data_IF_771797819587
#
_entry.id   IF_771797819587
#
_cell.length_a   1.000
_cell.length_b   1.000
_cell.length_c   1.000
_cell.angle_alpha   90.00
_cell.angle_beta   90.00
_cell.angle_gamma   90.00
#
_symmetry.space_group_name_H-M   'P 1'
#
loop_
_entity.id
_entity.type
_entity.pdbx_description
1 polymer ?
#
# COMPACT_ATOMS: atom_id res chain seq x y z
N UNK A 1 3.62 25.58 -1.70
CA UNK A 1 5.07 25.95 -2.31
C UNK A 1 5.84 25.56 -1.63
N UNK A 2 6.35 25.49 -0.33
CA UNK A 2 7.84 25.32 -0.42
C UNK A 2 8.14 24.21 0.07
N UNK A 3 6.87 23.41 0.56
CA UNK A 3 7.12 21.76 1.08
C UNK A 3 7.11 21.13 -0.30
N UNK A 4 6.45 21.53 -1.10
CA UNK A 4 5.99 20.73 -2.71
C UNK A 4 7.38 20.67 -3.45
N UNK A 5 8.58 21.54 -3.54
CA UNK A 5 9.39 22.16 -3.98
C UNK A 5 10.34 21.19 -3.11
N UNK A 6 10.66 20.88 -2.47
CA UNK A 6 11.34 20.01 -0.81
C UNK A 6 11.17 18.61 -1.44
N UNK A 7 10.24 18.20 -1.46
CA UNK A 7 9.04 17.02 -2.01
C UNK A 7 10.25 16.59 -3.02
N UNK A 8 9.47 17.51 -4.44
CA UNK A 8 10.25 16.99 -5.47
C UNK A 8 11.83 16.87 -5.86
N UNK A 9 12.47 18.18 -4.92
CA UNK A 9 14.25 18.17 -4.89
C UNK A 9 14.86 17.11 -4.01
N UNK A 10 13.91 16.51 -3.01
CA UNK A 10 14.38 15.09 -2.89
C UNK A 10 14.30 13.90 -3.57
N UNK A 11 13.35 13.81 -3.88
CA UNK A 11 13.37 12.73 -5.37
C UNK A 11 13.90 12.83 -6.23
N UNK A 12 14.35 14.05 -6.48
CA UNK A 12 14.68 13.91 -7.85
C UNK A 12 16.42 13.87 -7.45
N UNK A 13 16.70 13.84 -6.07
CA UNK A 13 17.98 13.40 -5.59
C UNK A 13 18.31 12.11 -5.58
N UNK A 14 17.30 11.53 -4.90
CA UNK A 14 17.35 10.03 -4.72
C UNK A 14 16.91 9.24 -5.91
N UNK A 15 16.17 10.02 -7.08
CA UNK A 15 16.21 9.07 -8.32
C UNK A 15 17.74 9.10 -8.58
N UNK A 16 18.28 10.23 -8.84
CA UNK A 16 19.68 10.56 -9.35
C UNK A 16 20.55 9.41 -8.78
N UNK A 17 20.97 9.68 -7.54
CA UNK A 17 21.58 8.70 -6.30
C UNK A 17 21.49 7.50 -6.79
N UNK A 18 20.04 7.12 -6.56
CA UNK A 18 20.11 6.16 -7.15
C UNK A 18 20.52 4.63 -8.75
N UNK A 19 20.68 5.55 -9.62
CA UNK A 19 21.41 5.58 -10.87
C UNK A 19 22.93 5.63 -10.53
N UNK A 20 23.44 6.32 -9.76
CA UNK A 20 24.79 6.63 -9.48
C UNK A 20 24.99 4.94 -8.39
N UNK A 21 24.87 5.23 -8.10
CA UNK A 21 24.56 3.51 -6.58
C UNK A 21 24.83 2.61 -7.96
N UNK A 22 23.63 2.03 -8.36
CA UNK A 22 23.55 1.24 -9.42
C UNK A 22 24.79 0.92 -10.64
N UNK A 23 25.30 2.07 -11.03
CA UNK A 23 26.39 2.12 -11.71
C UNK A 23 28.08 1.69 -10.96
N UNK A 24 27.85 2.49 -9.70
CA UNK A 24 28.78 2.48 -8.19
C UNK A 24 28.74 0.81 -7.95
N UNK A 25 27.59 0.20 -7.69
CA UNK A 25 27.36 -1.41 -7.68
C UNK A 25 28.29 -2.38 -8.50
N UNK A 26 28.16 -2.08 -9.88
CA UNK A 26 28.38 -2.49 -10.88
C UNK A 26 29.90 -2.21 -10.61
N UNK A 27 30.48 -1.22 -10.95
CA UNK A 27 31.88 -0.77 -10.45
C UNK A 27 32.62 -1.42 -9.48
N UNK A 28 31.92 -1.58 -8.30
CA UNK A 28 32.30 -1.74 -7.06
C UNK A 28 32.47 -3.46 -6.90
N UNK A 29 31.48 -4.20 -7.72
CA UNK A 29 31.08 -5.61 -7.24
C UNK A 29 30.74 -5.90 -6.42
N UNK A 30 30.02 -4.83 -5.47
CA UNK A 30 29.29 -4.61 -4.38
C UNK A 30 27.80 -5.40 -4.72
N UNK A 31 27.29 -5.86 -4.51
CA UNK A 31 25.82 -6.76 -4.49
C UNK A 31 25.07 -5.94 -3.15
N UNK A 32 25.82 -5.33 -1.94
CA UNK A 32 24.72 -4.86 -1.03
C UNK A 32 24.75 -3.61 -1.49
N UNK A 33 25.79 -2.50 -2.32
CA UNK A 33 25.18 -1.65 -3.09
C UNK A 33 24.06 -1.59 -4.09
N UNK A 34 24.26 -2.44 -5.23
CA UNK A 34 23.33 -2.95 -6.32
C UNK A 34 21.95 -3.16 -5.71
N UNK A 35 21.87 -3.76 -4.43
CA UNK A 35 20.37 -4.21 -3.66
C UNK A 35 20.12 -2.78 -3.22
N UNK A 36 20.38 -1.90 -2.65
CA UNK A 36 19.96 -0.65 -2.20
C UNK A 36 19.61 0.19 -3.51
N UNK A 37 20.67 0.35 -4.12
CA UNK A 37 20.15 0.86 -5.61
C UNK A 37 18.75 0.17 -7.10
N UNK A 38 19.00 -1.09 -6.33
CA UNK A 38 17.92 -1.60 -6.89
C UNK A 38 15.95 -1.77 -6.17
N UNK A 39 16.33 -1.01 -4.65
CA UNK A 39 15.45 -0.49 -3.70
C UNK A 39 15.15 0.78 -4.04
N UNK A 40 15.78 2.05 -4.27
CA UNK A 40 15.75 3.20 -4.41
C UNK A 40 15.19 3.17 -5.32
N UNK A 41 15.68 2.63 -6.99
CA UNK A 41 14.77 2.38 -8.59
C UNK A 41 13.39 2.48 -7.97
N UNK A 42 13.05 1.23 -7.16
CA UNK A 42 11.92 0.64 -7.41
C UNK A 42 10.97 1.74 -6.52
N UNK A 43 11.66 2.63 -5.11
CA UNK A 43 10.64 3.32 -4.34
C UNK A 43 10.57 4.94 -5.43
N UNK A 44 11.68 5.05 -6.19
CA UNK A 44 11.48 6.44 -7.20
C UNK A 44 10.46 5.79 -8.36
N UNK A 45 10.35 4.84 -8.99
CA UNK A 45 9.43 4.17 -9.71
C UNK A 45 8.12 4.08 -9.07
N UNK A 46 7.85 4.13 -7.91
CA UNK A 46 6.47 3.77 -6.80
C UNK A 46 6.32 5.02 -6.90
N UNK A 47 7.07 6.43 -6.55
CA UNK A 47 6.56 7.77 -6.29
C UNK A 47 5.94 8.27 -7.63
N UNK A 48 6.54 7.90 -8.90
CA UNK A 48 6.32 8.16 -10.15
C UNK A 48 5.02 7.94 -10.67
N UNK A 49 4.98 6.09 -10.32
CA UNK A 49 3.80 5.87 -10.81
C UNK A 49 2.29 6.38 -10.17
N UNK A 50 2.70 6.45 -8.67
CA UNK A 50 1.56 6.87 -7.41
C UNK A 50 1.47 8.45 -7.99
N UNK A 51 1.92 9.40 -8.52
CA UNK A 51 1.75 10.65 -9.14
C UNK A 51 0.74 10.52 -9.43
N UNK A 52 1.27 9.30 -11.10
CA UNK A 52 -0.05 9.54 -12.29
C UNK A 52 -1.09 8.89 -11.93
N UNK A 53 -0.82 7.73 -11.38
CA UNK A 53 -2.12 7.42 -10.62
C UNK A 53 -3.07 7.47 -9.60
N UNK A 54 -2.59 8.28 -8.29
CA UNK A 54 -3.30 8.93 -7.84
C UNK A 54 -3.89 10.23 -8.15
N UNK A 55 -3.37 11.07 -9.24
CA UNK A 55 -3.76 12.19 -10.21
C UNK A 55 -5.03 11.38 -11.11
N UNK A 56 -5.13 10.53 -11.96
CA UNK A 56 -6.38 9.85 -11.68
C UNK A 56 -7.31 9.35 -10.92
N UNK A 57 -7.06 8.97 -9.67
CA UNK A 57 -7.98 8.48 -8.91
C UNK A 57 -9.01 9.39 -8.40
N UNK A 58 -8.38 10.59 -8.75
CA UNK A 58 -9.18 11.90 -8.02
C UNK A 58 -10.12 12.53 -9.16
N UNK A 59 -9.58 11.50 -9.92
CA UNK A 59 -10.93 12.15 -11.11
C UNK A 59 -12.39 11.40 -10.29
N UNK A 60 -13.48 12.43 -10.73
CA UNK A 60 -14.42 12.40 -10.15
C UNK A 60 -15.78 11.20 -10.85
N UNK A 61 -16.88 10.21 -10.23
CA UNK A 61 -17.21 9.28 -10.49
C UNK A 61 -17.72 9.83 -12.30
N UNK A 62 -18.10 9.07 -13.43
CA UNK A 62 -18.88 9.26 -14.56
C UNK A 62 -19.89 8.09 -14.80
N UNK A 63 -20.41 8.25 -15.69
CA UNK A 63 -21.17 6.95 -16.17
C UNK A 63 -20.87 5.93 -16.36
N UNK A 64 -19.40 5.88 -16.75
CA UNK A 64 -18.51 4.33 -16.18
C UNK A 64 -17.57 3.98 -15.37
N UNK A 65 -17.36 4.52 -14.19
CA UNK A 65 -17.08 4.56 -12.78
C UNK A 65 -17.99 5.25 -12.52
N UNK A 66 -18.92 4.34 -11.72
CA UNK A 66 -20.07 5.26 -10.79
C UNK A 66 -19.21 5.39 -9.44
N UNK A 67 -18.32 4.81 -8.72
CA UNK A 67 -17.83 5.25 -7.39
C UNK A 67 -16.54 5.83 -7.68
N UNK A 68 -16.29 6.31 -9.15
CA UNK A 68 -15.35 7.50 -9.52
C UNK A 68 -14.04 6.20 -9.77
N UNK A 69 -12.59 6.76 -9.74
CA UNK A 69 -11.42 6.52 -9.95
C UNK A 69 -10.33 6.02 -9.38
N UNK A 70 -11.18 5.89 -7.23
CA UNK A 70 -10.20 5.71 -6.34
C UNK A 70 -9.24 4.36 -6.54
N UNK A 71 -9.76 3.35 -7.07
CA UNK A 71 -8.83 2.27 -6.92
C UNK A 71 -7.87 2.02 -7.40
N UNK A 72 -7.63 3.34 -8.96
CA UNK A 72 -6.52 3.53 -9.72
C UNK A 72 -5.92 3.27 -8.65
N UNK A 73 -5.26 3.84 -7.28
CA UNK A 73 -4.31 3.78 -6.35
C UNK A 73 -4.06 2.70 -6.21
N UNK A 74 -4.57 1.90 -5.87
CA UNK A 74 -4.11 0.28 -5.23
C UNK A 74 -3.91 -0.17 -6.53
N UNK A 75 -3.74 -0.13 -7.89
CA UNK A 75 -3.50 -0.48 -8.61
C UNK A 75 -2.10 -0.44 -8.88
N UNK A 76 -1.37 1.08 -8.52
CA UNK A 76 -0.69 1.73 -8.56
C UNK A 76 0.52 0.99 -7.30
N UNK A 77 0.07 0.78 -6.62
CA UNK A 77 -0.01 -0.19 -5.23
C UNK A 77 0.99 -1.12 -5.26
N UNK A 78 -0.26 -2.31 -5.92
CA UNK A 78 0.14 -3.48 -6.53
C UNK A 78 1.26 -3.65 -7.26
N UNK A 79 1.54 -2.78 -8.71
CA UNK A 79 2.85 -2.78 -9.60
C UNK A 79 3.76 -2.57 -8.67
N UNK A 80 3.98 -1.60 -7.85
CA UNK A 80 4.80 -1.14 -7.28
C UNK A 80 5.37 -2.43 -6.21
N UNK A 81 4.57 -2.84 -5.94
CA UNK A 81 4.95 -3.69 -4.69
C UNK A 81 5.72 -4.80 -5.29
N UNK A 82 4.78 -5.83 -6.29
CA UNK A 82 5.38 -6.36 -7.64
C UNK A 82 7.31 -5.89 -7.75
N UNK A 83 6.99 -5.03 -8.51
CA UNK A 83 8.81 -4.48 -8.54
C UNK A 83 9.62 -4.79 -7.56
N UNK A 84 9.44 -4.55 -6.90
CA UNK A 84 10.23 -4.29 -5.33
C UNK A 84 10.09 -5.61 -5.16
N UNK A 85 9.54 -6.84 -5.34
CA UNK A 85 9.57 -8.34 -4.72
C UNK A 85 10.53 -8.79 -5.79
N UNK A 86 10.22 -8.80 -7.01
CA UNK A 86 10.77 -9.01 -7.93
C UNK A 86 12.52 -8.60 -8.10
N UNK A 87 12.42 -7.70 -7.64
CA UNK A 87 13.81 -7.17 -7.25
C UNK A 87 14.72 -7.55 -5.84
N UNK A 88 14.07 -7.85 -5.23
CA UNK A 88 14.25 -8.17 -4.21
C UNK A 88 14.97 -9.78 -4.16
N UNK A 89 14.05 -10.71 -4.72
CA UNK A 89 14.37 -12.04 -5.31
C UNK A 89 15.24 -11.94 -5.86
N UNK A 90 15.65 -11.16 -6.89
CA UNK A 90 16.75 -11.09 -7.90
C UNK A 90 17.89 -10.69 -7.16
N UNK A 91 17.65 -9.64 -5.87
CA UNK A 91 19.14 -9.50 -5.28
C UNK A 91 19.44 -10.90 -4.41
N UNK A 92 18.49 -11.68 -3.88
CA UNK A 92 18.56 -12.60 -2.98
C UNK A 92 19.62 -13.75 -3.72
N UNK A 93 19.04 -14.10 -5.39
CA UNK A 93 19.66 -14.58 -6.01
C UNK A 93 20.88 -14.44 -6.63
N UNK A 94 21.54 -13.30 -6.91
CA UNK A 94 23.00 -12.76 -6.90
C UNK A 94 23.79 -12.70 -5.84
N UNK A 95 22.96 -12.30 -4.68
CA UNK A 95 24.08 -12.77 -3.71
C UNK A 95 24.54 -13.99 -3.33
N UNK A 96 23.68 -15.27 -3.58
CA UNK A 96 23.61 -16.83 -3.92
C UNK A 96 24.64 -16.89 -3.79
N UNK A 97 24.78 -16.54 -5.37
CA UNK A 97 25.64 -16.83 -6.76
C UNK A 97 27.08 -16.11 -6.26
N UNK A 98 26.96 -15.05 -5.38
CA UNK A 98 28.06 -14.45 -5.04
C UNK A 98 28.98 -15.47 -3.63
N UNK A 99 28.27 -16.09 -2.83
CA UNK A 99 28.42 -16.41 -1.86
C UNK A 99 29.00 -18.12 -2.70
N UNK A 100 28.58 -18.60 -3.48
CA UNK A 100 28.82 -19.84 -4.49
C UNK A 100 30.64 -19.46 -5.07
N UNK A 101 30.41 -18.47 -5.89
CA UNK A 101 31.60 -18.03 -6.79
C UNK A 101 31.55 -16.41 -6.61
N UNK A 102 32.66 -16.54 -5.28
CA UNK A 102 33.40 -14.73 -5.04
C UNK A 102 33.76 -14.53 -5.89
N UNK A 103 33.87 -12.93 -6.02
CA UNK A 103 34.56 -12.09 -7.04
C UNK A 103 34.99 -11.17 -5.95
N UNK A 104 36.07 -10.61 -6.49
CA UNK A 104 36.73 -9.55 -5.76
C UNK A 104 35.75 -8.46 -5.99
N UNK A 105 35.67 -7.87 -4.82
CA UNK A 105 35.31 -6.12 -4.07
C UNK A 105 36.33 -5.09 -4.54
N UNK A 106 35.91 -4.24 -4.77
CA UNK A 106 36.88 -3.17 -4.62
C UNK A 106 36.76 -2.28 -3.39
N UNK A 107 37.14 -2.63 -2.48
CA UNK A 107 36.46 -1.84 -1.23
C UNK A 107 36.68 -0.62 -0.48
N UNK A 108 37.61 -0.05 -1.34
CA UNK A 108 37.86 1.27 -1.61
C UNK A 108 37.17 2.14 -2.35
N UNK A 109 37.03 1.60 -3.28
CA UNK A 109 35.29 2.03 -3.98
C UNK A 109 34.23 1.90 -3.18
N UNK A 110 33.85 0.99 -2.86
CA UNK A 110 32.58 0.69 -1.81
C UNK A 110 32.55 1.37 -0.61
N UNK A 111 33.64 1.82 -0.11
CA UNK A 111 33.69 3.05 1.03
C UNK A 111 33.71 4.70 0.53
N UNK A 112 34.29 4.76 -0.83
CA UNK A 112 33.54 5.97 -1.11
C UNK A 112 32.81 6.03 -1.79
N UNK A 113 31.82 5.44 -1.89
CA UNK A 113 30.32 5.19 -2.66
C UNK A 113 29.69 5.22 -1.03
N UNK A 114 29.52 4.60 -0.23
CA UNK A 114 29.12 4.62 1.03
C UNK A 114 29.23 5.61 1.58
N UNK A 115 30.40 6.67 1.86
CA UNK A 115 30.44 7.95 1.94
C UNK A 115 29.62 8.85 1.52
N UNK A 116 29.59 9.40 0.26
CA UNK A 116 28.86 9.62 -1.08
C UNK A 116 27.33 9.17 -0.28
N UNK A 117 26.77 7.90 -0.36
CA UNK A 117 25.45 7.66 -0.01
C UNK A 117 24.78 8.39 1.64
N UNK A 118 25.71 8.07 2.88
CA UNK A 118 25.41 8.91 3.66
C UNK A 118 25.29 10.19 3.64
N UNK A 119 26.11 11.06 2.58
CA UNK A 119 26.21 12.70 2.26
C UNK A 119 25.02 12.71 2.22
N UNK A 120 24.66 12.62 0.86
CA UNK A 120 23.41 12.44 -0.08
C UNK A 120 22.25 12.41 0.47
N UNK A 121 22.26 11.27 1.39
CA UNK A 121 20.95 10.73 1.99
C UNK A 121 20.43 11.92 3.42
N UNK A 122 22.12 11.95 3.95
CA UNK A 122 21.53 13.15 5.07
C UNK A 122 21.51 14.64 4.57
N UNK A 123 21.78 15.07 3.32
CA UNK A 123 21.39 16.35 3.24
C UNK A 123 20.22 16.34 2.51
N UNK A 124 19.37 15.10 1.83
CA UNK A 124 18.01 15.43 1.47
C UNK A 124 17.43 15.27 2.59
N UNK A 125 17.90 14.48 3.88
CA UNK A 125 17.03 14.45 5.23
C UNK A 125 16.93 16.09 5.79
N UNK A 126 18.01 16.70 5.88
CA UNK A 126 17.56 17.65 6.44
C UNK A 126 17.39 18.99 5.54
N UNK A 127 16.89 19.01 4.47
CA UNK A 127 16.07 19.82 3.35
C UNK A 127 14.59 19.44 3.72
N UNK A 128 14.36 17.94 4.31
CA UNK A 128 13.21 17.92 4.45
C UNK A 128 12.01 18.06 5.95
N UNK A 129 13.30 18.16 7.24
CA UNK A 129 13.42 17.87 8.30
C UNK A 129 12.31 19.03 8.86
N UNK A 130 12.11 19.94 8.13
CA UNK A 130 11.40 21.38 8.93
C UNK A 130 9.74 20.86 8.42
N UNK A 131 9.53 19.74 7.62
CA UNK A 131 8.12 20.11 7.02
C UNK A 131 7.14 19.95 8.27
N UNK A 132 5.81 20.62 7.91
CA UNK A 132 4.43 20.59 9.21
C UNK A 132 3.52 19.16 8.57
N UNK A 133 3.55 19.30 7.12
CA UNK A 133 2.89 17.65 6.51
C UNK A 133 3.41 16.32 6.86
N UNK A 134 2.02 15.66 7.06
CA UNK A 134 2.68 13.93 6.86
C UNK A 134 3.67 13.51 5.92
N UNK A 135 3.22 14.37 4.88
CA UNK A 135 4.03 13.34 3.69
C UNK A 135 5.52 13.89 3.79
N UNK A 136 5.62 15.35 3.94
CA UNK A 136 6.65 15.46 4.00
C UNK A 136 8.05 14.55 5.51
N UNK A 137 7.11 14.40 6.64
CA UNK A 137 7.31 13.52 7.99
C UNK A 137 7.50 12.40 7.05
N UNK A 138 6.77 11.64 6.71
CA UNK A 138 6.78 10.22 6.07
C UNK A 138 8.49 10.28 4.99
N UNK A 139 8.47 11.16 4.27
CA UNK A 139 9.60 11.19 3.27
C UNK A 139 11.39 11.93 4.44
N UNK A 140 11.05 12.64 5.02
CA UNK A 140 12.36 12.61 6.00
C UNK A 140 12.56 11.59 6.72
N UNK A 141 11.58 10.66 7.34
CA UNK A 141 11.82 9.64 7.63
C UNK A 141 12.16 8.39 7.00
N UNK A 142 12.00 8.28 5.64
CA UNK A 142 12.84 7.45 4.71
C UNK A 142 14.40 8.06 4.49
N UNK A 143 14.34 9.11 3.93
CA UNK A 143 15.50 9.22 3.62
C UNK A 143 16.75 9.24 5.33
N UNK A 144 16.11 9.26 6.81
CA UNK A 144 17.17 9.24 7.57
C UNK A 144 17.20 6.88 7.54
N UNK A 145 16.32 6.48 7.09
CA UNK A 145 16.67 5.03 7.32
C UNK A 145 17.65 4.87 6.05
N UNK A 146 17.45 6.24 4.69
CA UNK A 146 18.58 5.15 4.04
C UNK A 146 19.93 5.64 4.38
N UNK A 147 20.17 6.69 5.27
CA UNK A 147 21.37 7.13 5.94
C UNK A 147 21.81 6.48 6.87
N UNK A 148 20.72 5.35 7.92
CA UNK A 148 21.13 4.72 8.22
C UNK A 148 21.84 2.87 7.50
N UNK A 149 21.22 2.54 6.72
CA UNK A 149 21.69 1.77 5.35
C UNK A 149 22.83 2.19 4.84
N UNK A 150 23.06 3.12 4.54
CA UNK A 150 24.65 3.78 4.14
C UNK A 150 25.58 3.74 5.27
N UNK A 151 25.07 3.91 6.24
CA UNK A 151 26.22 3.89 7.53
C UNK A 151 26.39 1.82 7.65
N UNK A 152 25.65 1.42 7.94
CA UNK A 152 25.83 0.06 7.71
C UNK A 152 26.37 -0.46 6.61
N UNK A 153 26.36 -0.34 5.29
CA UNK A 153 27.16 -0.45 4.27
C UNK A 153 28.69 -0.16 4.44
N UNK A 154 28.51 1.08 4.88
CA UNK A 154 30.31 1.73 5.30
C UNK A 154 31.08 0.91 6.20
N UNK A 155 30.00 0.69 7.60
CA UNK A 155 31.07 -0.06 8.24
C UNK A 155 31.29 -1.61 8.08
N UNK A 156 30.40 -2.14 7.16
CA UNK A 156 30.73 -3.38 6.61
C UNK A 156 32.04 -3.31 5.28
N UNK A 157 31.65 -1.91 4.50
CA UNK A 157 32.90 -1.90 4.19
C UNK A 157 34.63 -2.00 4.59
N UNK A 158 34.34 -1.19 5.64
CA UNK A 158 35.49 -1.06 6.65
C UNK A 158 35.89 -2.16 7.28
N UNK A 159 35.03 -2.89 7.53
CA UNK A 159 35.44 -4.45 8.06
C UNK A 159 35.70 -5.25 7.37
N UNK A 160 35.37 -5.12 6.38
CA UNK A 160 36.25 -6.26 4.80
C UNK A 160 37.46 -5.65 4.35
N UNK A 161 37.64 -4.77 4.55
CA UNK A 161 39.00 -3.87 3.53
C UNK A 161 40.07 -4.23 5.01
N UNK A 162 39.63 -4.51 6.33
CA UNK A 162 40.74 -4.80 7.05
C UNK A 162 40.65 -6.72 7.48
N UNK A 163 39.64 -7.30 7.11
CA UNK A 163 39.58 -8.80 7.29
C UNK A 163 39.91 -9.59 5.95
N UNK A 164 39.81 -9.11 5.13
CA UNK A 164 39.47 -9.58 3.63
C UNK A 164 38.59 -10.61 3.50
N UNK A 165 37.50 -10.42 4.16
CA UNK A 165 36.28 -11.38 4.40
C UNK A 165 35.42 -11.09 3.45
N UNK A 166 35.30 -11.25 2.17
CA UNK A 166 34.46 -11.04 1.67
C UNK A 166 32.76 -11.06 1.81
N UNK A 167 32.72 -11.97 2.09
CA UNK A 167 31.28 -12.79 2.25
C UNK A 167 30.73 -11.88 2.97
N UNK A 168 30.99 -11.04 3.97
CA UNK A 168 30.00 -9.93 4.66
C UNK A 168 29.10 -8.95 3.65
N UNK A 169 29.26 -8.81 2.56
CA UNK A 169 28.74 -7.72 1.72
C UNK A 169 27.22 -9.08 1.12
N UNK A 170 27.38 -10.28 0.67
CA UNK A 170 26.22 -10.87 0.27
C UNK A 170 25.64 -11.14 1.43
N UNK A 171 26.16 -11.23 2.60
CA UNK A 171 24.92 -11.68 3.43
C UNK A 171 24.13 -10.24 4.28
N UNK A 172 25.38 -9.20 4.04
CA UNK A 172 24.24 -8.09 4.21
C UNK A 172 23.41 -8.25 3.18
N UNK A 173 23.39 -8.26 1.79
CA UNK A 173 22.64 -7.88 0.71
C UNK A 173 20.91 -8.65 0.72
N UNK A 174 21.50 -10.26 1.60
CA UNK A 174 20.36 -11.30 1.78
C UNK A 174 19.46 -10.65 2.64
N UNK A 175 20.62 -10.22 3.97
CA UNK A 175 19.45 -9.79 5.05
C UNK A 175 18.54 -8.61 4.73
N UNK A 176 19.08 -8.00 4.05
CA UNK A 176 18.10 -6.79 3.54
C UNK A 176 16.84 -6.82 2.78
N UNK A 177 17.66 -7.57 1.60
CA UNK A 177 16.71 -8.27 0.56
C UNK A 177 15.31 -8.73 1.06
N UNK A 178 15.83 -9.60 2.24
CA UNK A 178 14.65 -10.60 3.05
C UNK A 178 13.88 -9.79 3.56
N UNK A 179 14.27 -8.89 4.40
CA UNK A 179 13.48 -7.80 5.63
C UNK A 179 12.73 -7.42 3.96
N UNK A 180 13.12 -6.15 2.98
CA UNK A 180 12.06 -5.64 2.05
C UNK A 180 11.26 -6.59 1.43
N UNK A 181 11.27 -7.85 0.90
CA UNK A 181 10.72 -9.03 0.20
C UNK A 181 9.17 -9.17 1.63
N UNK A 182 9.71 -9.69 2.60
CA UNK A 182 8.76 -9.44 4.07
C UNK A 182 7.55 -8.51 3.93
N UNK A 183 7.97 -7.56 3.72
CA UNK A 183 7.64 -6.29 3.87
C UNK A 183 6.66 -6.38 2.70
N UNK A 184 7.55 -6.45 1.48
CA UNK A 184 6.43 -6.46 0.27
C UNK A 184 5.21 -7.40 0.26
N UNK A 185 5.76 -8.51 0.63
CA UNK A 185 4.88 -9.72 0.65
C UNK A 185 3.20 -9.34 1.86
N UNK A 186 3.76 -8.69 2.59
CA UNK A 186 2.75 -8.20 3.81
C UNK A 186 1.80 -7.18 3.02
N UNK A 187 2.43 -6.09 2.53
CA UNK A 187 1.47 -5.26 1.70
C UNK A 187 1.16 -5.50 0.81
N UNK A 188 1.52 -6.57 -0.06
CA UNK A 188 0.78 -6.61 -1.60
C UNK A 188 -0.45 -7.61 -0.79
N UNK A 189 -0.57 -8.96 0.22
CA UNK A 189 -1.72 -9.15 0.86
C UNK A 189 -2.89 -8.13 1.14
N UNK A 190 -2.47 -7.25 1.81
CA UNK A 190 -3.14 -5.90 2.02
C UNK A 190 -3.81 -5.22 1.17
N UNK A 191 -2.89 -4.93 -0.54
CA UNK A 191 -3.94 -4.63 -1.35
C UNK A 191 -4.46 -5.84 -1.89
N UNK A 192 -4.16 -6.76 -2.02
CA UNK A 192 -5.32 -8.17 -2.66
C UNK A 192 -6.22 -8.01 -1.63
N UNK A 193 -6.44 -7.82 -0.19
CA UNK A 193 -7.92 -7.75 0.36
C UNK A 193 -8.27 -6.88 0.01
N UNK A 194 -7.90 -5.92 -0.04
CA UNK A 194 -8.78 -4.36 -0.50
C UNK A 194 -9.19 -4.47 -1.97
N UNK A 195 -8.45 -5.36 -2.74
CA UNK A 195 -9.22 -6.04 -4.04
C UNK A 195 -10.09 -6.70 -4.27
N UNK A 196 -10.10 -7.96 -3.14
CA UNK A 196 -10.70 -8.47 -3.14
C UNK A 196 -12.37 -8.26 -1.84
N UNK A 197 -12.55 -6.90 -2.02
CA UNK A 197 -13.39 -6.41 -1.30
C UNK A 197 -13.90 -7.06 0.42
N UNK A 198 -12.59 -7.55 0.78
CA UNK A 198 -12.43 -7.84 2.07
C UNK A 198 -12.71 -6.80 3.11
N UNK A 199 -13.72 -7.38 4.40
CA UNK A 199 -13.67 -6.17 5.58
C UNK A 199 -12.71 -5.71 6.33
N UNK A 200 -12.35 -4.01 6.10
CA UNK A 200 -11.34 -4.01 6.33
C UNK A 200 -10.72 -4.20 7.82
N UNK A 201 -9.38 -4.52 8.53
CA UNK A 201 -9.42 -4.80 9.48
C UNK A 201 -9.25 -3.45 10.73
N UNK A 202 -9.53 -2.76 10.51
CA UNK A 202 -10.07 -1.79 11.75
C UNK A 202 -11.72 -1.58 11.81
N UNK A 203 -12.26 -2.38 11.03
CA UNK A 203 -14.03 -2.29 11.01
C UNK A 203 -14.21 -3.53 11.84
N UNK A 204 -15.30 -3.83 13.12
CA UNK A 204 -15.82 -5.06 13.77
C UNK A 204 -17.44 -5.08 13.35
N UNK A 205 -17.43 -5.83 12.60
CA UNK A 205 -19.30 -5.74 12.11
C UNK A 205 -19.85 -6.05 12.76
N UNK A 206 -19.53 -6.71 14.47
CA UNK A 206 -20.79 -6.98 15.38
C UNK A 206 -20.58 -5.35 16.54
N UNK A 207 -19.43 -5.24 16.48
CA UNK A 207 -19.97 -3.52 16.97
C UNK A 207 -20.38 -2.76 15.95
N UNK A 208 -20.34 -2.42 15.11
CA UNK A 208 -21.37 -1.61 14.41
C UNK A 208 -23.03 -2.05 14.31
N UNK A 209 -23.14 -3.12 14.44
CA UNK A 209 -24.04 -3.99 14.76
C UNK A 209 -25.01 -4.08 15.69
N UNK A 210 -23.79 -3.56 17.12
CA UNK A 210 -24.11 -3.60 18.45
C UNK A 210 -25.15 -1.82 18.35
N UNK A 211 -23.97 -0.87 17.79
CA UNK A 211 -23.80 0.34 17.95
C UNK A 211 -25.54 0.76 16.96
N UNK A 212 -25.35 0.08 16.21
CA UNK A 212 -27.09 0.46 15.16
C UNK A 212 -28.40 0.12 16.02
N UNK A 213 -27.88 -1.14 16.69
CA UNK A 213 -29.15 -1.50 17.41
C UNK A 213 -29.07 -0.43 19.16
N UNK A 214 -28.57 -0.21 19.05
CA UNK A 214 -28.76 1.13 20.45
C UNK A 214 -29.52 2.38 19.79
N UNK A 215 -29.78 2.52 18.64
CA UNK A 215 -30.67 3.59 18.23
C UNK A 215 -32.01 3.72 18.02
N UNK A 216 -32.76 4.26 18.58
CA UNK A 216 -34.24 4.71 19.17
C UNK A 216 -34.93 3.63 17.60
N UNK A 217 -36.06 2.67 17.66
CA UNK A 217 -36.69 2.49 16.50
C UNK A 217 -35.63 1.41 15.67
N UNK A 218 -34.43 1.32 15.64
CA UNK A 218 -33.86 0.36 14.93
C UNK A 218 -34.07 -0.92 16.30
N UNK A 219 -34.34 -1.97 15.26
CA UNK A 219 -34.77 -3.28 15.61
C UNK A 219 -33.76 -4.11 15.19
N UNK A 220 -33.70 -4.77 13.97
CA UNK A 220 -32.62 -5.37 13.50
C UNK A 220 -31.70 -5.07 12.53
N UNK A 221 -30.33 -5.09 12.13
CA UNK A 221 -29.24 -5.12 11.44
C UNK A 221 -28.59 -6.32 10.68
N UNK A 222 -28.94 -6.72 9.58
CA UNK A 222 -28.74 -7.26 8.78
C UNK A 222 -28.05 -7.24 7.65
N UNK A 223 -27.37 -8.34 6.59
CA UNK A 223 -27.54 -8.38 5.52
C UNK A 223 -25.73 -7.02 4.99
N UNK A 224 -24.95 -7.25 6.04
CA UNK A 224 -24.31 -6.21 6.23
C UNK A 224 -22.98 -6.42 5.03
N UNK A 225 -22.70 -5.78 4.47
CA UNK A 225 -20.92 -5.81 2.94
C UNK A 225 -20.87 -4.12 4.05
N UNK A 226 -19.14 -5.28 3.81
CA UNK A 226 -18.35 -3.29 3.97
C UNK A 226 -16.99 -3.83 3.40
N UNK A 227 -16.48 -2.80 2.44
CA UNK A 227 -15.66 -3.11 1.84
C UNK A 227 -14.29 -1.74 1.86
N UNK A 228 -13.38 -1.82 1.44
CA UNK A 228 -12.46 -0.80 1.65
C UNK A 228 -12.30 -0.11 -0.21
N UNK A 229 -12.38 0.84 -0.73
CA UNK A 229 -11.74 1.15 -1.95
C UNK A 229 -10.64 1.60 -2.35
N UNK A 230 -9.88 2.21 -1.21
CA UNK A 230 -8.51 2.58 -1.42
C UNK A 230 -7.54 2.12 -0.06
N UNK A 231 -8.28 1.49 1.27
CA UNK A 231 -7.69 1.68 2.59
C UNK A 231 -8.02 2.40 3.17
N UNK A 232 -8.87 3.74 2.69
CA UNK A 232 -8.90 4.69 3.81
C UNK A 232 -10.46 5.16 3.99
N UNK A 233 -10.77 4.94 1.90
CA UNK A 233 -12.57 5.01 2.03
C UNK A 233 -13.29 3.82 2.08
N UNK A 234 -13.65 3.95 3.34
CA UNK A 234 -14.72 2.37 3.55
C UNK A 234 -16.30 2.92 2.98
N UNK A 235 -16.70 1.37 2.50
CA UNK A 235 -18.31 1.71 1.61
C UNK A 235 -18.84 0.57 2.30
N UNK A 236 -20.43 0.67 2.95
CA UNK A 236 -21.02 -0.48 2.76
C UNK A 236 -22.46 -0.68 2.52
N UNK A 237 -23.07 -1.90 2.57
CA UNK A 237 -24.58 -1.96 2.09
C UNK A 237 -25.13 -2.63 3.61
N UNK A 238 -26.30 -2.62 3.98
CA UNK A 238 -27.03 -3.17 4.62
C UNK A 238 -28.71 -3.08 4.89
N UNK A 239 -29.27 -3.85 5.75
CA UNK A 239 -30.40 -3.28 5.89
C UNK A 239 -30.89 -3.75 7.21
N UNK A 240 -31.56 -2.22 7.51
CA UNK A 240 -32.10 -2.28 9.00
C UNK A 240 -33.35 -2.37 9.13
N UNK A 241 -33.84 -3.06 9.75
CA UNK A 241 -35.47 -3.44 10.18
C UNK A 241 -35.48 -2.67 11.42
N UNK A 242 -37.08 -1.45 10.88
CA UNK A 242 -37.16 -0.19 11.96
C UNK A 242 -38.73 -0.03 11.46
N UNK A 243 -39.32 0.67 12.41
CA UNK A 243 -40.43 0.85 12.48
C UNK A 243 -40.58 2.19 11.76
N UNK A 244 -39.54 3.33 11.83
CA UNK A 244 -39.53 4.72 11.94
C UNK A 244 -39.13 4.69 10.33
N UNK A 245 -39.52 4.80 9.51
CA UNK A 245 -39.50 5.50 7.71
C UNK A 245 -39.06 6.77 7.48
N UNK A 246 -38.60 7.70 8.92
CA UNK A 246 -38.74 9.46 8.43
C UNK A 246 -36.94 9.37 8.02
N UNK A 247 -37.00 10.54 7.46
CA UNK A 247 -35.30 11.10 7.45
C UNK A 247 -34.79 11.18 8.59
N UNK A 248 -35.01 11.08 9.43
CA UNK A 248 -34.21 11.48 10.89
C UNK A 248 -33.39 9.87 11.19
N UNK A 249 -33.94 9.11 11.08
CA UNK A 249 -33.31 7.62 11.48
C UNK A 249 -32.40 7.28 10.46
N UNK A 250 -32.53 8.01 9.23
CA UNK A 250 -31.54 7.71 8.29
C UNK A 250 -30.43 8.55 8.11
N UNK A 251 -30.48 9.78 9.12
CA UNK A 251 -29.13 10.48 8.99
C UNK A 251 -28.49 9.88 10.49
N UNK A 252 -29.04 9.37 11.50
CA UNK A 252 -28.83 9.03 12.43
C UNK A 252 -27.61 7.59 12.15
N UNK A 253 -28.46 6.62 11.82
CA UNK A 253 -27.73 5.68 11.14
C UNK A 253 -26.45 6.32 10.38
N UNK A 254 -26.38 7.00 9.55
CA UNK A 254 -25.43 7.41 8.77
C UNK A 254 -24.11 8.56 9.63
N UNK A 255 -24.39 8.61 10.67
CA UNK A 255 -24.06 9.82 11.25
C UNK A 255 -22.90 8.38 12.53
N UNK A 256 -23.84 7.51 12.50
CA UNK A 256 -22.48 6.71 13.35
C UNK A 256 -21.82 6.02 13.17
N UNK A 257 -22.33 5.20 11.68
CA UNK A 257 -21.44 4.64 10.64
C UNK A 257 -20.04 5.67 9.98
N UNK A 258 -20.67 6.66 9.92
CA UNK A 258 -19.76 8.00 9.77
C UNK A 258 -18.36 8.05 10.89
N UNK A 259 -18.89 7.47 12.11
CA UNK A 259 -18.16 7.12 13.18
C UNK A 259 -17.40 6.23 13.49
N UNK A 260 -17.30 4.86 12.71
CA UNK A 260 -17.00 3.98 12.54
C UNK A 260 -16.42 3.94 11.26
N UNK A 261 -16.08 5.50 10.70
CA UNK A 261 -14.82 5.26 9.29
C UNK A 261 -15.58 4.57 8.05
N UNK A 262 -17.14 4.53 7.95
CA UNK A 262 -17.90 4.44 6.96
C UNK A 262 -18.07 5.75 6.18
N UNK A 263 -17.86 5.79 5.03
CA UNK A 263 -17.92 7.31 4.18
C UNK A 263 -18.57 7.06 3.40
N UNK A 264 -19.21 6.13 3.19
CA UNK A 264 -20.50 5.90 2.27
C UNK A 264 -21.61 4.54 2.11
N UNK A 265 -22.63 4.59 2.75
CA UNK A 265 -23.21 3.93 2.60
C UNK A 265 -24.78 3.56 1.82
N UNK A 266 -25.06 2.60 1.32
CA UNK A 266 -26.62 1.99 1.29
C UNK A 266 -27.65 1.77 2.07
N UNK A 267 -28.81 2.42 2.36
CA UNK A 267 -29.23 1.31 3.34
C UNK A 267 -30.39 1.24 3.11
N UNK A 268 -30.98 -0.47 2.87
CA UNK A 268 -32.36 -0.77 2.61
C UNK A 268 -33.36 -0.84 4.06
N UNK A 269 -34.36 0.27 4.45
CA UNK A 269 -34.87 0.14 5.00
C UNK A 269 -35.89 -1.08 5.05
N UNK A 270 -36.53 -1.92 6.02
CA UNK A 270 -37.35 -2.88 5.99
C UNK A 270 -38.20 -2.71 7.35
N UNK A 271 -39.64 -3.05 7.10
CA UNK A 271 -40.79 -3.18 8.31
C UNK A 271 -40.61 -4.45 8.65
N UNK A 272 -40.82 -4.18 10.73
CA UNK A 272 -40.77 -6.03 11.07
C UNK A 272 -41.69 -6.92 10.01
N UNK A 273 -42.37 -6.46 9.30
CA UNK A 273 -43.49 -7.68 8.63
C UNK A 273 -42.75 -8.13 7.67
N UNK A 274 -41.67 -7.27 6.60
CA UNK A 274 -41.25 -7.64 5.58
C UNK A 274 -40.38 -8.50 5.86
N UNK A 275 -40.36 -9.83 5.25
CA UNK A 275 -39.38 -11.32 5.74
C UNK A 275 -38.44 -10.98 4.23
N UNK A 276 -36.93 -10.55 5.09
CA UNK A 276 -36.15 -10.61 3.91
C UNK A 276 -36.00 -12.59 4.02
N UNK A 277 -35.06 -12.16 2.05
CA UNK A 277 -35.39 -13.14 1.60
C UNK A 277 -33.88 -14.42 2.58
N UNK A 278 -33.51 -13.42 2.64
CA UNK A 278 -31.88 -13.87 2.98
C UNK A 278 -31.21 -12.90 3.93
N UNK A 279 -30.77 -13.36 5.22
CA UNK A 279 -30.47 -12.92 6.27
C UNK A 279 -29.29 -12.76 6.25
N UNK A 280 -27.85 -13.55 4.98
CA UNK A 280 -26.92 -13.30 4.38
C UNK A 280 -27.06 -14.00 3.59
N UNK A 281 -25.74 -13.05 2.60
CA UNK A 281 -25.45 -13.27 1.10
C UNK A 281 -25.43 -14.92 1.18
N UNK A 282 -25.78 -15.71 0.36
CA UNK A 282 -25.35 -17.06 0.04
C UNK A 282 -24.53 -16.99 -1.95
N UNK A 283 -23.81 -16.91 -1.40
CA UNK A 283 -23.00 -16.88 -3.49
C UNK A 283 -23.45 -18.56 -3.67
N UNK A 284 -24.60 -18.66 -4.56
CA UNK A 284 -24.97 -19.41 -5.66
C UNK A 284 -24.18 -19.64 -6.51
N UNK A 285 -23.13 -20.80 -6.62
CA UNK A 285 -22.15 -21.00 -8.19
C UNK A 285 -23.19 -21.69 -8.81
N UNK A 286 -23.69 -20.78 -10.15
CA UNK A 286 -24.28 -21.36 -10.88
C UNK A 286 -23.08 -22.19 -11.56
N UNK A 287 -23.81 -23.39 -11.53
CA UNK A 287 -22.85 -24.49 -12.77
C UNK A 287 -23.41 -24.65 -14.24
N UNK A 288 -24.10 -23.86 -14.16
CA UNK A 288 -25.17 -23.85 -15.50
C UNK A 288 -25.19 -21.95 -16.29
N UNK A 289 -24.28 -21.82 -16.66
CA UNK A 289 -24.03 -20.56 -17.54
C UNK A 289 -24.49 -21.46 -18.81
N UNK A 290 -25.86 -21.19 -19.36
CA UNK A 290 -26.09 -21.37 -20.52
C UNK A 290 -28.16 -21.32 -20.56
N UNK A 291 -29.04 -20.41 -19.65
CA UNK A 291 -30.06 -20.61 -20.33
C UNK A 291 -30.41 -18.32 -19.86
N UNK A 292 -30.79 -18.01 -20.76
CA UNK A 292 -31.72 -16.80 -20.68
C UNK A 292 -32.74 -16.68 -20.36
N UNK A 293 -33.34 -16.18 -18.84
CA UNK A 293 -34.65 -16.53 -18.36
C UNK A 293 -35.04 -14.94 -18.55
N UNK A 294 -36.08 -14.74 -19.66
CA UNK A 294 -36.39 -13.65 -19.57
C UNK A 294 -37.69 -13.48 -18.72
N UNK A 295 -37.72 -12.36 -17.47
CA UNK A 295 -38.64 -12.29 -16.60
C UNK A 295 -40.03 -11.33 -17.34
N UNK A 296 -40.73 -12.14 -17.61
CA UNK A 296 -42.52 -11.16 -17.66
C UNK A 296 -42.51 -10.12 -16.92
N UNK A 297 -42.22 -9.06 -17.18
CA UNK A 297 -43.46 -7.87 -16.44
C UNK A 297 -44.75 -8.27 -16.21
N UNK A 298 -45.63 -8.47 -14.70
CA UNK A 298 -46.58 -8.50 -14.63
C UNK A 298 -47.17 -6.95 -14.33
N UNK A 299 -47.65 -6.48 -15.50
CA UNK A 299 -48.56 -5.14 -15.44
C UNK A 299 -49.97 -5.93 -14.47
N UNK A 300 -49.83 -4.76 -13.26
CA UNK A 300 -51.42 -4.86 -12.61
C UNK A 300 -51.52 -4.03 -12.70
N UNK A 301 -52.97 -4.48 -13.31
CA UNK A 301 -53.90 -3.14 -13.31
C UNK A 301 -54.46 -2.46 -12.26
#
# INVERSE_FOLDING_TARGET
MKTEKNILLAFILNFAFSIFEFIGGIYTGSVAIISDAVHDIGDAASIGLSFFLEKKSKKQPDDNYTYGYIRYSVIGSIITTLILMLGSVMVIYNAINRIISPTEIKYDGMIIFAVIGVFVNLFAAFFTRDGCSLNQKAVNLHMLEDVLGWAVVLIGAIVMKFTNFALIDPIMSICVAVFILINAIKNFQEMIDIFLEKTPHSIDINEIKDHLKNIDAVIDVHHIHIWSMDGQNNYATMHIVTNATNHEIKEQIRKELHEHGICHVTLELESEDEHCHEKSCKVEVNSNAGHHHHHPYHHLK
#
